data_IF_912933973288
#
_entry.id   IF_912933973288
#
_cell.length_a   1.000
_cell.length_b   1.000
_cell.length_c   1.000
_cell.angle_alpha   90.00
_cell.angle_beta   90.00
_cell.angle_gamma   90.00
#
_symmetry.space_group_name_H-M   'P 1'
#
loop_
_entity.id
_entity.type
_entity.pdbx_description
1 polymer ?
#
# COMPACT_ATOMS: atom_id res chain seq x y z
N UNK A 1 21.01 -6.68 -14.11
CA UNK A 1 20.43 -5.87 -12.97
C UNK A 1 19.66 -4.88 -14.69
N UNK A 2 18.56 -5.44 -14.02
CA UNK A 2 17.54 -3.87 -14.94
C UNK A 2 17.74 -2.31 -14.23
N UNK A 3 18.19 -1.80 -15.56
CA UNK A 3 18.28 -0.55 -15.13
C UNK A 3 17.11 0.20 -14.45
N UNK A 4 16.80 0.91 -14.16
CA UNK A 4 15.59 1.52 -13.39
C UNK A 4 14.91 2.50 -14.60
N UNK A 5 13.18 2.55 -14.95
CA UNK A 5 13.05 3.76 -15.88
C UNK A 5 13.58 5.18 -15.33
N UNK A 6 13.03 5.83 -16.43
CA UNK A 6 13.49 7.19 -16.18
C UNK A 6 12.30 7.92 -15.42
N UNK A 7 12.00 9.52 -14.21
CA UNK A 7 11.26 9.51 -14.65
C UNK A 7 10.26 10.07 -15.64
N UNK A 8 10.93 10.25 -16.55
CA UNK A 8 9.99 11.00 -17.94
C UNK A 8 8.98 9.38 -18.58
N UNK A 9 9.94 7.88 -17.87
CA UNK A 9 9.28 7.01 -18.74
C UNK A 9 7.69 6.94 -18.05
N UNK A 10 6.66 5.64 -19.03
CA UNK A 10 5.31 6.05 -18.98
C UNK A 10 4.96 5.01 -17.70
N UNK A 11 4.15 5.20 -16.76
CA UNK A 11 3.68 4.73 -15.72
C UNK A 11 3.78 2.71 -16.13
N UNK A 12 3.67 2.35 -17.25
CA UNK A 12 3.23 0.77 -17.68
C UNK A 12 5.00 0.71 -17.72
N UNK A 13 5.66 1.41 -17.78
CA UNK A 13 7.03 0.98 -18.25
C UNK A 13 7.93 0.81 -16.54
N UNK A 14 7.02 1.63 -15.19
CA UNK A 14 7.44 1.31 -13.96
C UNK A 14 6.66 -0.17 -13.60
N UNK A 15 5.48 -0.25 -13.73
CA UNK A 15 4.91 -1.31 -13.29
C UNK A 15 5.71 -2.56 -13.88
N UNK A 16 6.10 -2.35 -15.18
CA UNK A 16 6.53 -3.31 -15.87
C UNK A 16 8.15 -4.02 -14.75
N UNK A 17 8.27 -2.93 -14.85
CA UNK A 17 10.12 -2.43 -14.20
C UNK A 17 9.63 -3.58 -12.53
N UNK A 18 8.75 -2.98 -11.58
CA UNK A 18 8.60 -3.08 -10.58
C UNK A 18 7.74 -4.90 -10.27
N UNK A 19 7.34 -5.54 -11.61
CA UNK A 19 7.01 -6.90 -11.98
C UNK A 19 8.50 -7.86 -11.45
N UNK A 20 9.66 -7.18 -12.03
CA UNK A 20 11.28 -7.66 -12.17
C UNK A 20 11.95 -7.69 -11.77
N UNK A 21 11.74 -6.67 -10.26
CA UNK A 21 13.14 -6.31 -9.37
C UNK A 21 13.24 -7.22 -8.37
N UNK A 22 12.03 -8.43 -7.76
CA UNK A 22 12.32 -8.74 -6.73
C UNK A 22 11.42 -10.26 -7.55
N UNK A 23 12.21 -11.19 -6.79
CA UNK A 23 12.28 -12.66 -7.35
C UNK A 23 11.12 -13.34 -6.89
N UNK A 24 10.25 -12.83 -5.75
CA UNK A 24 9.40 -13.88 -5.47
C UNK A 24 8.04 -12.86 -5.84
N UNK A 25 6.99 -13.52 -5.84
CA UNK A 25 5.60 -12.43 -6.34
C UNK A 25 5.44 -11.64 -4.77
N UNK A 26 5.15 -12.68 -3.83
CA UNK A 26 4.35 -12.54 -2.59
C UNK A 26 5.44 -12.87 -1.50
N UNK A 27 6.35 -11.55 -0.99
CA UNK A 27 7.01 -11.85 0.71
C UNK A 27 6.43 -11.70 1.44
N UNK A 28 5.84 -12.29 2.31
CA UNK A 28 5.21 -11.56 3.81
C UNK A 28 6.60 -11.33 4.86
N UNK A 29 6.62 -10.18 5.25
CA UNK A 29 7.57 -9.58 6.55
C UNK A 29 7.97 -8.16 6.40
N UNK A 30 8.17 -7.59 7.12
CA UNK A 30 8.70 -5.79 7.36
C UNK A 30 10.13 -5.36 7.01
N UNK A 31 10.55 -6.90 7.51
CA UNK A 31 12.14 -6.39 7.56
C UNK A 31 12.82 -5.42 6.78
N UNK A 32 12.29 -5.92 5.53
CA UNK A 32 12.77 -5.37 3.98
C UNK A 32 12.68 -4.25 4.12
N UNK A 33 11.21 -3.74 4.07
CA UNK A 33 10.01 -2.96 4.32
C UNK A 33 10.42 -1.81 5.12
N UNK A 34 10.74 -1.78 5.96
CA UNK A 34 10.95 -0.78 7.46
C UNK A 34 12.19 -0.14 7.12
N UNK A 35 13.30 -0.47 6.72
CA UNK A 35 14.34 0.68 6.49
C UNK A 35 14.07 1.60 5.24
N UNK A 36 13.34 1.31 4.16
CA UNK A 36 13.30 1.99 2.94
C UNK A 36 12.12 3.32 3.37
N UNK A 37 10.98 2.08 3.86
CA UNK A 37 9.72 3.04 4.67
C UNK A 37 10.48 4.32 5.38
N UNK A 38 10.99 4.28 6.18
CA UNK A 38 12.27 5.38 7.34
C UNK A 38 12.77 5.82 6.26
N UNK A 39 13.16 5.52 5.24
CA UNK A 39 14.15 6.69 4.75
C UNK A 39 13.13 7.24 3.83
N UNK A 40 11.82 7.41 3.30
CA UNK A 40 10.96 7.89 2.68
C UNK A 40 10.41 8.83 3.29
N UNK A 41 10.67 8.43 4.94
CA UNK A 41 9.92 8.98 6.24
C UNK A 41 8.10 9.44 6.25
N UNK A 42 7.94 7.93 5.55
CA UNK A 42 6.40 7.44 5.83
C UNK A 42 5.74 6.87 6.89
N UNK A 43 6.71 6.18 7.81
CA UNK A 43 6.45 5.30 8.53
C UNK A 43 5.58 6.33 9.95
N UNK A 44 5.69 7.28 10.56
CA UNK A 44 5.19 8.03 11.33
C UNK A 44 4.99 9.30 10.62
N UNK A 45 3.39 9.15 9.43
CA UNK A 45 2.61 10.25 9.02
C UNK A 45 1.94 11.28 10.11
N UNK A 46 2.02 12.36 9.78
CA UNK A 46 1.21 13.40 10.44
C UNK A 46 -0.20 13.04 10.38
N UNK A 47 -0.67 12.16 9.74
CA UNK A 47 -2.09 12.34 8.95
C UNK A 47 -2.90 11.11 10.42
N UNK A 48 -3.99 11.14 10.52
CA UNK A 48 -4.46 9.67 11.34
C UNK A 48 -4.46 8.43 10.25
N UNK A 49 -4.43 7.60 10.58
CA UNK A 49 -4.21 6.03 9.99
C UNK A 49 -5.50 5.54 10.43
N UNK A 50 -6.21 5.20 9.41
CA UNK A 50 -7.09 4.04 9.28
C UNK A 50 -6.62 2.60 8.67
N UNK A 51 -6.55 1.41 9.36
CA UNK A 51 -6.06 0.52 8.65
C UNK A 51 -7.12 -0.84 8.42
N UNK A 52 -7.73 -1.21 7.35
CA UNK A 52 -8.84 -2.02 7.47
C UNK A 52 -8.09 -3.33 6.66
N UNK A 53 -8.20 -4.72 7.94
CA UNK A 53 -8.01 -6.34 7.20
C UNK A 53 -9.28 -6.72 7.34
N UNK A 54 -8.91 -7.93 6.73
CA UNK A 54 -10.36 -8.91 7.27
C UNK A 54 -10.37 -9.97 6.00
N UNK A 55 -11.29 -10.64 5.35
CA UNK A 55 -11.35 -11.89 4.33
C UNK A 55 -12.30 -11.22 4.21
N UNK A 56 -13.73 -10.38 4.03
CA UNK A 56 -14.10 -9.94 2.69
C UNK A 56 -14.68 -8.57 3.42
N UNK A 57 -14.59 -7.30 2.30
CA UNK A 57 -15.32 -6.60 2.51
C UNK A 57 -14.46 -5.32 2.75
N UNK A 58 -13.11 -5.32 2.91
CA UNK A 58 -12.13 -4.80 3.13
C UNK A 58 -12.67 -3.38 2.07
N UNK A 59 -11.76 -3.58 0.52
CA UNK A 59 -12.46 -2.37 -0.01
C UNK A 59 -13.67 -1.93 0.13
N UNK A 60 -14.66 -2.42 0.32
CA UNK A 60 -16.24 -1.89 0.32
C UNK A 60 -16.19 -0.49 2.15
N UNK A 61 -15.40 -1.06 3.18
CA UNK A 61 -15.23 -0.65 3.66
C UNK A 61 -14.34 0.78 4.27
N UNK A 62 -13.46 0.54 3.17
CA UNK A 62 -12.08 1.20 3.32
C UNK A 62 -12.57 2.63 2.46
N UNK A 63 -13.54 2.12 1.14
CA UNK A 63 -14.39 2.90 0.06
C UNK A 63 -15.36 3.89 0.81
N UNK A 64 -16.10 3.42 1.99
CA UNK A 64 -16.93 3.81 3.00
C UNK A 64 -16.51 4.95 3.94
N UNK A 65 -15.92 4.26 4.70
CA UNK A 65 -14.69 5.64 5.67
C UNK A 65 -14.04 7.06 4.59
N UNK A 66 -13.36 6.38 3.35
CA UNK A 66 -12.97 7.71 2.98
C UNK A 66 -14.51 8.22 2.47
N UNK A 67 -15.24 8.02 1.72
CA UNK A 67 -16.33 9.38 1.55
C UNK A 67 -16.87 9.30 2.61
N UNK A 68 -16.84 9.25 3.79
CA UNK A 68 -17.29 9.97 5.09
C UNK A 68 -16.81 10.64 5.49
N UNK A 69 -15.44 10.84 5.36
CA UNK A 69 -14.22 11.46 5.83
C UNK A 69 -14.25 12.67 4.88
N UNK A 70 -13.79 12.35 3.51
CA UNK A 70 -14.04 13.04 2.34
C UNK A 70 -15.19 14.32 2.63
N UNK A 71 -16.56 13.77 2.86
CA UNK A 71 -18.07 14.78 3.52
C UNK A 71 -17.57 15.61 4.05
N UNK A 72 -16.84 14.86 5.48
CA UNK A 72 -16.38 16.30 6.44
C UNK A 72 -15.49 17.08 6.17
N UNK A 73 -14.63 17.15 5.15
CA UNK A 73 -14.21 18.05 4.70
C UNK A 73 -12.15 17.70 4.80
N UNK A 74 -12.23 16.43 5.41
CA UNK A 74 -10.82 15.81 5.12
C UNK A 74 -10.55 15.43 4.30
N UNK A 75 -9.08 15.96 3.67
CA UNK A 75 -8.09 15.26 2.35
C UNK A 75 -7.55 14.12 2.95
N UNK A 76 -8.88 13.31 2.34
CA UNK A 76 -8.40 11.57 2.66
C UNK A 76 -7.15 11.21 1.23
N UNK A 77 -6.41 10.29 1.82
CA UNK A 77 -6.02 9.17 1.01
C UNK A 77 -6.30 8.23 0.99
N UNK A 78 -6.63 7.52 0.01
CA UNK A 78 -7.13 5.90 0.10
C UNK A 78 -6.47 5.10 -0.92
N UNK A 79 -6.08 3.92 0.10
CA UNK A 79 -5.05 2.83 -1.02
C UNK A 79 -6.01 1.90 -0.71
N UNK A 80 -6.14 0.83 -1.95
CA UNK A 80 -7.05 -0.19 -2.23
C UNK A 80 -6.24 -1.20 -2.51
N UNK A 81 -6.37 -2.65 -2.77
CA UNK A 81 -5.88 -3.68 -3.87
C UNK A 81 -6.91 -4.52 -3.69
N UNK A 82 -6.80 -5.63 -4.85
CA UNK A 82 -6.65 -5.06 -6.47
C UNK A 82 -7.33 -4.02 -7.56
N UNK A 83 -6.97 -3.69 -8.31
CA UNK A 83 -7.89 -2.93 -9.58
C UNK A 83 -8.27 -3.66 -9.93
N UNK A 84 -9.59 -3.52 -10.99
CA UNK A 84 -10.28 -3.68 -11.69
C UNK A 84 -9.89 -4.05 -12.86
N UNK A 85 -9.59 -2.23 -13.19
CA UNK A 85 -9.07 -1.90 -15.13
C UNK A 85 -8.00 -1.06 -15.16
N UNK A 86 -7.56 0.00 -13.98
CA UNK A 86 -6.36 0.80 -14.16
C UNK A 86 -5.51 0.64 -12.95
N UNK A 87 -4.35 0.69 -13.04
CA UNK A 87 -3.13 0.61 -11.59
C UNK A 87 -4.14 1.97 -10.60
N UNK A 88 -4.29 2.72 -11.39
CA UNK A 88 -4.42 4.08 -10.51
C UNK A 88 -5.72 4.24 -9.32
N UNK A 89 -6.97 2.69 -10.01
CA UNK A 89 -7.51 2.92 -9.18
C UNK A 89 -7.28 2.48 -7.48
N UNK A 90 -5.94 1.76 -7.43
CA UNK A 90 -5.45 1.97 -5.58
C UNK A 90 -5.57 2.93 -4.97
N UNK A 91 -4.80 3.85 -5.86
CA UNK A 91 -4.77 5.48 -5.09
C UNK A 91 -5.19 6.44 -5.37
N UNK A 92 -6.34 6.94 -4.66
CA UNK A 92 -7.29 8.03 -4.54
C UNK A 92 -7.45 9.12 -3.89
N UNK A 93 -6.98 10.40 -4.02
CA UNK A 93 -6.62 11.83 -3.25
C UNK A 93 -8.18 12.05 -3.45
N UNK A 94 -8.72 12.31 -2.38
CA UNK A 94 -10.59 13.13 -2.47
C UNK A 94 -11.52 12.11 -3.13
N UNK A 95 -11.32 10.85 -3.39
CA UNK A 95 -12.25 9.98 -4.00
C UNK A 95 -11.69 10.31 -5.37
N UNK A 96 -11.15 10.79 -5.76
CA UNK A 96 -10.12 10.81 -7.70
C UNK A 96 -9.17 10.19 -7.44
N UNK A 97 -9.26 9.66 -8.63
CA UNK A 97 -7.72 8.60 -9.09
C UNK A 97 -6.32 9.54 -9.18
N UNK A 98 -5.45 9.30 -8.81
CA UNK A 98 -4.50 9.93 -8.67
C UNK A 98 -3.80 9.69 -10.60
N UNK A 99 -3.21 10.88 -10.92
CA UNK A 99 -2.68 10.59 -12.56
C UNK A 99 -1.33 9.81 -12.32
N UNK A 100 -1.08 9.16 -13.66
CA UNK A 100 0.04 8.38 -14.07
C UNK A 100 1.82 9.31 -13.00
N UNK A 101 1.84 10.64 -13.58
CA UNK A 101 2.87 10.95 -13.29
C UNK A 101 3.14 11.02 -11.72
N UNK A 102 2.01 11.42 -11.17
CA UNK A 102 2.03 11.11 -10.03
C UNK A 102 2.71 9.91 -9.05
N UNK A 103 1.91 8.49 -10.00
CA UNK A 103 2.67 7.06 -9.59
C UNK A 103 4.18 7.07 -9.98
N UNK A 104 4.32 7.64 -11.20
CA UNK A 104 6.04 7.74 -11.25
C UNK A 104 6.62 8.56 -10.76
N UNK A 105 6.23 9.75 -10.51
CA UNK A 105 7.08 10.57 -9.52
C UNK A 105 7.63 9.55 -7.91
N UNK A 106 6.21 9.08 -7.64
CA UNK A 106 6.26 8.41 -6.21
C UNK A 106 7.61 6.84 -6.82
N UNK A 107 6.93 6.05 -7.66
CA UNK A 107 8.05 5.19 -7.86
C UNK A 107 9.55 5.40 -8.04
N UNK A 108 9.94 6.83 -8.56
CA UNK A 108 11.18 7.53 -8.90
C UNK A 108 11.98 7.47 -7.23
N UNK A 109 11.01 7.68 -6.14
CA UNK A 109 11.29 7.99 -4.46
C UNK A 109 11.50 6.47 -4.17
N UNK A 110 10.57 5.43 -4.14
CA UNK A 110 10.87 4.36 -3.98
C UNK A 110 11.84 3.67 -4.28
N UNK A 111 12.09 3.68 -5.41
CA UNK A 111 13.04 3.10 -6.33
C UNK A 111 14.39 3.77 -5.90
N UNK A 112 14.43 4.80 -5.61
CA UNK A 112 16.11 5.31 -4.91
C UNK A 112 16.25 5.26 -3.64
N UNK A 113 15.25 4.86 -2.83
CA UNK A 113 15.03 4.63 -1.60
C UNK A 113 15.55 2.94 -0.76
N UNK A 114 15.16 2.26 -1.73
CA UNK A 114 15.51 0.98 -1.77
C UNK A 114 17.06 0.86 -2.47
N UNK A 115 17.35 1.84 -3.24
CA UNK A 115 19.10 1.40 -3.98
C UNK A 115 19.85 2.15 -2.90
N UNK A 116 19.24 2.93 -1.91
CA UNK A 116 20.19 3.29 -0.91
C UNK A 116 20.01 2.78 0.33
N UNK A 117 19.31 1.46 0.44
CA UNK A 117 19.15 0.64 1.54
C UNK A 117 20.17 -0.50 0.84
N UNK A 118 19.98 -0.64 -0.34
CA UNK A 118 20.67 -1.92 -1.00
C UNK A 118 19.33 -3.13 -0.54
N UNK A 119 18.17 -2.90 -1.22
CA UNK A 119 17.18 -4.08 -0.59
C UNK A 119 16.43 -3.69 -1.77
N UNK A 120 15.70 -5.19 -1.99
CA UNK A 120 14.61 -5.18 -3.09
C UNK A 120 13.32 -5.07 -2.44
N UNK A 121 12.22 -4.80 -3.40
CA UNK A 121 10.99 -4.91 -2.98
C UNK A 121 10.02 -5.42 -3.86
N UNK A 122 9.07 -6.07 -3.60
CA UNK A 122 7.89 -6.98 -4.57
C UNK A 122 7.12 -5.38 -4.79
N UNK A 123 6.67 -6.01 -5.86
CA UNK A 123 5.33 -5.46 -6.33
C UNK A 123 4.97 -4.55 -5.61
N UNK A 124 4.00 -5.64 -4.56
CA UNK A 124 3.06 -5.33 -3.47
C UNK A 124 3.68 -3.45 -2.46
N UNK A 125 4.84 -4.34 -2.49
CA UNK A 125 5.72 -3.31 -1.39
C UNK A 125 5.82 -2.04 -2.31
N UNK A 126 6.23 -2.30 -2.89
CA UNK A 126 6.57 -1.09 -3.78
C UNK A 126 5.34 -0.17 -4.00
N UNK A 127 4.67 -0.86 -5.02
CA UNK A 127 3.21 0.34 -5.00
C UNK A 127 2.54 0.77 -3.46
N UNK A 128 2.79 0.01 -2.70
CA UNK A 128 2.44 0.38 -1.38
C UNK A 128 2.97 1.81 -0.98
N UNK A 129 4.49 1.92 -0.96
CA UNK A 129 5.26 2.44 -0.09
C UNK A 129 5.03 3.88 -1.52
N UNK A 130 4.56 3.55 -2.63
CA UNK A 130 4.48 4.62 -3.63
C UNK A 130 3.55 5.59 -3.03
N UNK A 131 2.18 4.93 -2.76
CA UNK A 131 0.71 5.33 -2.25
C UNK A 131 1.47 6.29 -1.27
N UNK A 132 1.60 5.99 0.03
CA UNK A 132 2.06 6.29 0.86
C UNK A 132 2.80 7.70 0.92
N UNK A 133 4.13 7.77 -0.12
CA UNK A 133 5.23 9.22 -0.53
C UNK A 133 3.73 10.20 -1.17
N UNK A 134 2.84 9.52 -1.87
CA UNK A 134 1.69 10.71 -2.53
C UNK A 134 1.12 11.09 -1.27
N UNK A 135 0.08 10.38 -0.20
CA UNK A 135 -0.08 10.31 0.86
C UNK A 135 0.94 11.84 1.70
N UNK A 136 1.68 11.50 1.67
CA UNK A 136 2.78 12.38 2.44
C UNK A 136 2.63 13.71 1.76
N UNK A 137 3.19 13.53 0.51
CA UNK A 137 3.67 15.11 -0.85
C UNK A 137 2.27 16.03 -0.54
N UNK A 138 1.16 15.11 -0.57
CA UNK A 138 -0.36 15.66 -0.78
C UNK A 138 -0.73 16.40 0.24
N UNK A 139 0.06 16.30 2.32
CA UNK A 139 -0.03 16.52 3.31
C UNK A 139 -1.98 16.06 2.97
N UNK A 140 -2.16 14.37 3.31
CA UNK A 140 -3.40 14.11 3.42
C UNK A 140 -3.34 14.07 4.68
N UNK A 141 -4.82 14.78 5.69
CA UNK A 141 -5.06 14.68 6.83
C UNK A 141 -5.59 13.09 7.73
N UNK A 142 -6.03 12.42 6.23
CA UNK A 142 -5.77 11.00 6.89
C UNK A 142 -5.66 10.07 5.96
N UNK A 143 -5.35 8.50 5.97
CA UNK A 143 -5.14 8.22 5.51
C UNK A 143 -6.05 6.89 5.45
N UNK A 144 -6.83 5.99 4.21
CA UNK A 144 -7.20 4.57 4.57
C UNK A 144 -6.91 3.80 4.04
N UNK A 145 -6.33 2.73 4.39
CA UNK A 145 -4.92 1.55 3.83
C UNK A 145 -5.89 0.91 4.13
N UNK A 146 -5.83 -0.11 2.82
CA UNK A 146 -6.21 -1.24 2.79
C UNK A 146 -5.62 -2.49 2.93
N UNK A 147 -5.38 -3.62 4.05
CA UNK A 147 -4.52 -4.69 3.89
C UNK A 147 -4.86 -5.58 2.85
N UNK A 148 -3.65 -5.97 1.98
CA UNK A 148 -3.60 -6.77 0.96
C UNK A 148 -3.66 -8.61 1.17
N UNK A 149 -2.69 -9.08 2.32
CA UNK A 149 -3.04 -10.05 1.94
C UNK A 149 -2.68 -10.03 3.78
N UNK A 150 -3.39 -11.27 4.80
CA UNK A 150 -3.82 -11.10 6.56
C UNK A 150 -3.72 -9.93 6.62
N UNK A 151 -2.81 -8.76 7.16
CA UNK A 151 -2.34 -8.14 7.73
C UNK A 151 -1.27 -7.85 8.92
N UNK A 152 -0.63 -8.64 9.77
CA UNK A 152 0.96 -8.46 10.80
C UNK A 152 1.39 -8.55 10.36
N UNK A 153 1.62 -9.29 8.91
CA UNK A 153 3.16 -9.07 7.76
C UNK A 153 2.90 -7.88 6.73
N UNK A 154 1.76 -7.38 6.64
CA UNK A 154 1.56 -7.04 5.30
C UNK A 154 2.24 -5.68 5.53
N UNK A 155 2.37 -5.26 4.59
CA UNK A 155 3.29 -3.47 4.58
C UNK A 155 2.54 -2.58 4.71
N UNK A 156 1.24 -2.42 4.79
CA UNK A 156 0.66 -1.20 5.12
C UNK A 156 1.22 -1.11 7.22
N UNK A 157 1.26 -2.16 8.00
CA UNK A 157 1.88 -2.25 9.06
C UNK A 157 2.90 -1.90 9.29
N UNK A 158 3.82 -1.04 8.15
CA UNK A 158 5.00 -0.62 8.54
C UNK A 158 4.61 1.09 9.45
N UNK A 159 3.26 1.14 9.46
CA UNK A 159 2.51 2.29 10.00
C UNK A 159 1.89 1.71 11.12
N UNK A 160 1.91 2.17 12.53
CA UNK A 160 0.74 2.43 13.24
C UNK A 160 -0.23 3.13 12.98
N UNK A 161 -1.13 2.31 12.79
CA UNK A 161 -2.44 2.72 12.60
C UNK A 161 -3.05 3.92 14.06
N UNK A 162 -3.92 5.11 13.44
CA UNK A 162 -4.96 5.13 15.12
C UNK A 162 -6.13 4.47 15.07
N UNK A 163 -6.35 3.95 14.37
CA UNK A 163 -8.01 2.95 14.24
C UNK A 163 -7.45 1.82 13.18
N UNK A 164 -7.60 0.19 13.70
CA UNK A 164 -7.81 -1.11 13.01
C UNK A 164 -9.08 -1.82 12.89
N UNK A 165 -9.44 -1.95 12.10
CA UNK A 165 -10.80 -2.54 11.89
C UNK A 165 -10.77 -3.85 10.88
N UNK A 166 -10.80 -4.79 11.39
CA UNK A 166 -10.93 -6.20 10.42
C UNK A 166 -12.95 -6.82 10.64
N UNK A 167 -13.06 -6.34 9.44
CA UNK A 167 -13.86 -6.69 8.76
C UNK A 167 -14.92 -8.17 9.41
N UNK A 168 -14.35 -9.32 8.72
CA UNK A 168 -14.33 -10.59 9.10
C UNK A 168 -13.18 -11.64 9.27
N UNK A 169 -13.74 -12.89 9.53
CA UNK A 169 -12.51 -13.65 9.44
C UNK A 169 -13.06 -15.26 8.77
N UNK A 170 -12.43 -15.15 7.93
CA UNK A 170 -13.23 -16.45 7.09
C UNK A 170 -11.98 -17.52 6.80
N UNK A 171 -12.45 -18.55 6.04
CA UNK A 171 -11.11 -19.37 5.00
C UNK A 171 -10.77 -18.95 4.06
N UNK A 172 -9.99 -18.49 3.64
CA UNK A 172 -9.02 -17.42 2.52
C UNK A 172 -7.56 -17.85 2.93
N UNK A 173 -7.25 -17.88 1.59
CA UNK A 173 -5.25 -17.81 1.23
C UNK A 173 -5.01 -19.04 2.13
N UNK A 174 -5.08 -19.77 2.22
CA UNK A 174 -4.51 -20.71 3.57
C UNK A 174 -3.92 -21.02 3.32
N UNK A 175 -2.46 -21.33 1.96
CA UNK A 175 -1.65 -21.49 1.79
C UNK A 175 -0.04 -20.53 2.39
N UNK A 176 -0.80 -19.64 3.10
CA UNK A 176 -0.38 -18.32 3.43
C UNK A 176 -0.75 -18.17 4.52
N UNK A 177 -1.83 -18.02 5.04
CA UNK A 177 -2.37 -17.78 6.53
C UNK A 177 -2.54 -18.81 7.58
N UNK A 178 -2.49 -20.04 7.22
CA UNK A 178 -2.76 -21.53 8.01
C UNK A 178 -4.24 -21.83 7.25
N UNK A 179 -4.36 -23.07 8.31
CA UNK A 179 -5.80 -23.87 7.56
C UNK A 179 -6.74 -23.77 8.65
N UNK A 180 -6.68 -22.69 9.67
CA UNK A 180 -8.35 -22.77 10.43
C UNK A 180 -8.43 -21.09 10.64
N UNK A 181 -9.43 -20.77 11.05
CA UNK A 181 -10.06 -19.73 11.54
C UNK A 181 -8.97 -19.21 12.03
N UNK A 182 -9.02 -19.75 13.58
CA UNK A 182 -7.72 -19.30 14.38
C UNK A 182 -6.70 -18.78 14.02
N UNK A 183 -5.88 -19.55 13.03
CA UNK A 183 -4.44 -19.11 12.18
C UNK A 183 -4.70 -17.64 11.52
N UNK A 184 -5.55 -17.83 11.23
CA UNK A 184 -6.12 -16.77 9.56
C UNK A 184 -6.30 -15.50 10.84
N UNK A 185 -6.73 -15.61 11.89
CA UNK A 185 -7.70 -14.87 12.78
C UNK A 185 -6.39 -13.98 13.28
N UNK A 186 -5.19 -14.95 13.61
CA UNK A 186 -4.15 -14.58 14.05
C UNK A 186 -3.09 -13.35 13.34
N UNK A 187 -3.01 -14.01 11.75
CA UNK A 187 -2.29 -13.19 11.22
C UNK A 187 -3.35 -12.30 10.87
N UNK A 188 -4.49 -11.64 10.80
CA UNK A 188 -5.54 -10.56 10.29
C UNK A 188 -5.03 -9.92 11.49
#
# INVERSE_FOLDING_TARGET
MNTAPLATDSLETWLDYWGHVHVTGIDLGLERVIPVAEKLGVTRPDAKVLTVAGTNGKGSTTTTLAAILNAQGYKVGLYQSPHIYRFNERVKLRGVEVDNQSLVNAFVQVDQARRDCDLSLSFFEATTLAAFVIFKDQACDVWVLEVGLGGRLDVVNVIEPDVAVITNIGLDHTDWLGDTIEKIAFEK
#
